data_IF_845517774329
#
_entry.id   IF_845517774329
#
_cell.length_a   1.000
_cell.length_b   1.000
_cell.length_c   1.000
_cell.angle_alpha   90.00
_cell.angle_beta   90.00
_cell.angle_gamma   90.00
#
_symmetry.space_group_name_H-M   'P 1'
#
loop_
_entity.id
_entity.type
_entity.pdbx_description
1 polymer ?
#
# COMPACT_ATOMS: atom_id res chain seq x y z
N UNK A 1 -26.68 -8.34 11.13
CA UNK A 1 -25.34 -9.53 10.92
C UNK A 1 -26.18 -10.75 10.57
N UNK A 2 -25.53 -10.98 9.38
CA UNK A 2 -25.49 -12.26 8.92
C UNK A 2 -25.85 -13.30 9.65
N UNK A 3 -26.39 -14.56 9.86
CA UNK A 3 -26.04 -15.44 10.08
C UNK A 3 -24.35 -16.37 9.48
N UNK A 4 -23.90 -16.00 8.33
CA UNK A 4 -23.22 -16.16 7.62
C UNK A 4 -21.73 -15.47 8.23
N UNK A 5 -21.82 -14.04 8.24
CA UNK A 5 -20.86 -13.42 8.95
C UNK A 5 -20.53 -13.60 10.34
N UNK A 6 -21.46 -14.49 11.02
CA UNK A 6 -21.11 -14.59 12.49
C UNK A 6 -20.03 -15.87 12.53
N UNK A 7 -20.41 -16.77 11.35
CA UNK A 7 -19.60 -17.95 11.18
C UNK A 7 -18.72 -17.61 11.06
N UNK A 8 -18.27 -16.54 9.79
CA UNK A 8 -16.82 -16.43 9.52
C UNK A 8 -16.10 -15.86 10.46
N UNK A 9 -16.83 -15.02 11.20
CA UNK A 9 -15.84 -14.25 12.32
C UNK A 9 -15.28 -15.03 13.21
N UNK A 10 -16.15 -16.36 13.66
CA UNK A 10 -15.50 -16.79 14.62
C UNK A 10 -13.95 -18.05 14.45
N UNK A 11 -13.82 -17.66 12.88
CA UNK A 11 -13.11 -18.60 12.30
C UNK A 11 -11.64 -18.32 11.65
N UNK A 12 -11.79 -17.03 12.39
CA UNK A 12 -10.40 -16.02 12.05
C UNK A 12 -9.62 -14.95 12.93
N UNK A 13 -8.48 -14.98 13.01
CA UNK A 13 -7.62 -14.44 13.84
C UNK A 13 -7.43 -13.38 13.42
N UNK A 14 -7.84 -12.13 13.85
CA UNK A 14 -7.12 -10.80 13.56
C UNK A 14 -7.99 -9.61 14.34
N UNK A 15 -7.93 -8.45 14.79
CA UNK A 15 -8.26 -7.06 15.32
C UNK A 15 -8.39 -5.93 14.06
N UNK A 16 -8.14 -5.18 14.77
CA UNK A 16 -8.29 -4.07 13.66
C UNK A 16 -7.39 -2.79 12.27
N UNK A 17 -6.98 -3.69 12.76
CA UNK A 17 -5.25 -3.32 11.66
C UNK A 17 -5.90 -3.92 9.93
N UNK A 18 -6.85 -5.04 9.84
CA UNK A 18 -7.28 -5.68 8.68
C UNK A 18 -8.60 -4.73 8.07
N UNK A 19 -9.14 -3.91 8.74
CA UNK A 19 -9.97 -3.31 8.16
C UNK A 19 -9.92 -2.93 6.75
N UNK A 20 -10.99 -2.80 5.50
CA UNK A 20 -10.97 -2.15 4.51
C UNK A 20 -10.28 -0.51 4.70
N UNK A 21 -10.99 -0.15 5.56
CA UNK A 21 -10.96 1.64 5.35
C UNK A 21 -9.76 2.19 5.82
N UNK A 22 -8.60 1.96 5.37
CA UNK A 22 -6.84 2.78 5.97
C UNK A 22 -6.78 2.60 3.88
N UNK A 23 -7.09 3.33 3.34
CA UNK A 23 -6.36 4.28 2.34
C UNK A 23 -6.20 5.33 2.40
N UNK A 24 -5.96 6.08 3.45
CA UNK A 24 -5.04 7.43 4.00
C UNK A 24 -4.20 7.12 4.34
N UNK A 25 -3.43 5.94 4.40
CA UNK A 25 -1.68 5.63 5.34
C UNK A 25 -0.73 6.13 3.82
N UNK A 26 -0.06 6.43 4.13
CA UNK A 26 1.45 6.82 3.03
C UNK A 26 1.41 5.56 2.34
N UNK A 27 2.30 5.69 1.36
CA UNK A 27 2.61 4.18 0.45
C UNK A 27 3.58 3.71 1.25
N UNK A 28 4.49 3.93 2.16
CA UNK A 28 5.64 3.40 2.84
C UNK A 28 4.53 2.17 3.89
N UNK A 29 3.68 3.12 4.46
CA UNK A 29 3.03 2.22 5.27
C UNK A 29 2.21 0.92 4.82
N UNK A 30 1.43 1.42 3.89
CA UNK A 30 0.47 0.33 3.10
C UNK A 30 1.69 -0.65 2.45
N UNK A 31 2.54 -0.82 1.99
CA UNK A 31 3.62 -1.37 1.91
C UNK A 31 4.30 -2.07 2.87
N UNK A 32 4.19 -1.43 4.05
CA UNK A 32 4.73 -2.68 4.86
C UNK A 32 3.89 -3.32 5.94
N UNK A 33 2.23 -2.61 5.70
CA UNK A 33 1.05 -3.72 5.91
C UNK A 33 1.02 -4.93 5.08
N UNK A 34 1.32 -4.83 4.29
CA UNK A 34 1.17 -6.21 3.24
C UNK A 34 2.84 -6.78 3.83
N UNK A 35 3.43 -6.52 3.62
CA UNK A 35 4.67 -7.22 4.02
C UNK A 35 4.59 -8.02 5.17
N UNK A 36 3.79 -7.09 6.20
CA UNK A 36 3.67 -8.01 7.84
C UNK A 36 3.19 -9.07 7.31
N UNK A 37 1.20 -9.33 6.29
CA UNK A 37 0.97 -10.12 6.16
C UNK A 37 2.00 -11.85 5.41
N UNK A 38 2.73 -10.91 4.32
CA UNK A 38 3.23 -11.65 3.87
C UNK A 38 4.30 -12.60 4.29
N UNK A 39 4.82 -11.89 5.65
CA UNK A 39 5.69 -12.55 6.15
C UNK A 39 5.20 -13.60 7.65
N UNK A 40 3.91 -13.97 7.50
CA UNK A 40 3.35 -14.72 8.17
C UNK A 40 3.86 -16.01 7.51
N UNK A 41 3.97 -16.89 8.24
CA UNK A 41 4.79 -18.66 8.25
C UNK A 41 4.13 -18.99 6.81
N UNK A 42 2.94 -19.08 7.02
CA UNK A 42 1.93 -19.94 5.99
C UNK A 42 1.66 -19.25 4.43
N UNK A 43 2.22 -17.58 4.79
CA UNK A 43 2.44 -17.02 3.51
C UNK A 43 3.09 -16.65 2.85
N UNK A 44 5.09 -16.94 3.66
CA UNK A 44 6.01 -17.19 2.98
C UNK A 44 6.29 -17.68 1.53
N UNK A 45 6.47 -17.52 0.87
CA UNK A 45 7.38 -18.80 -0.68
C UNK A 45 8.01 -18.46 -0.42
N UNK A 46 8.92 -20.00 -0.20
CA UNK A 46 9.90 -20.82 -0.10
C UNK A 46 10.31 -20.55 1.23
N UNK A 47 9.90 -20.16 2.65
CA UNK A 47 10.38 -20.10 3.17
C UNK A 47 10.83 -18.38 3.60
N UNK A 48 10.94 -17.82 2.44
CA UNK A 48 11.74 -16.73 2.12
C UNK A 48 10.70 -15.50 3.02
N UNK A 49 11.53 -14.95 3.54
CA UNK A 49 10.85 -13.23 4.59
C UNK A 49 11.70 -12.31 3.60
N UNK A 50 10.30 -11.34 3.53
CA UNK A 50 10.45 -10.09 2.48
C UNK A 50 11.31 -9.09 3.75
N UNK A 51 11.78 -8.08 3.15
CA UNK A 51 12.51 -6.71 3.58
C UNK A 51 11.37 -5.72 3.62
N UNK A 52 11.15 -5.15 5.31
CA UNK A 52 10.26 -4.20 5.58
C UNK A 52 11.20 -2.57 4.61
N UNK A 53 10.12 -2.10 4.00
CA UNK A 53 10.90 -0.87 4.13
C UNK A 53 10.87 0.58 5.01
N UNK A 54 11.55 1.45 4.89
CA UNK A 54 12.21 2.35 6.24
C UNK A 54 11.15 3.62 6.10
N UNK A 55 10.77 3.55 7.49
CA UNK A 55 9.61 4.73 7.58
C UNK A 55 10.19 5.84 7.23
N UNK A 56 9.11 7.05 6.90
CA UNK A 56 9.98 8.84 6.09
C UNK A 56 9.15 9.54 6.75
N UNK A 57 9.18 10.58 7.67
CA UNK A 57 7.89 11.70 8.25
C UNK A 57 7.86 12.22 6.64
N UNK A 58 8.79 12.78 6.01
CA UNK A 58 8.93 13.53 5.01
C UNK A 58 7.72 12.63 3.92
N UNK A 59 7.71 11.87 3.85
CA UNK A 59 6.95 10.91 2.76
C UNK A 59 5.41 10.59 3.15
N UNK A 60 5.63 11.02 4.37
CA UNK A 60 3.93 11.25 5.02
C UNK A 60 3.38 12.22 5.06
N UNK A 61 3.97 12.98 5.21
CA UNK A 61 3.61 14.75 5.19
C UNK A 61 3.06 14.72 3.86
N UNK A 62 4.20 14.75 2.72
CA UNK A 62 3.44 14.90 1.06
C UNK A 62 2.79 13.56 0.60
N UNK A 63 2.49 13.10 1.16
CA UNK A 63 1.30 12.00 1.00
C UNK A 63 0.06 12.77 1.82
N UNK A 64 -0.11 13.00 2.96
CA UNK A 64 -1.25 13.77 3.62
C UNK A 64 -1.85 14.56 3.12
N UNK A 65 -0.67 15.76 2.75
CA UNK A 65 -1.51 16.63 1.92
C UNK A 65 -1.73 16.83 0.56
N UNK A 66 -1.21 15.84 -0.18
CA UNK A 66 -1.34 15.57 -1.57
C UNK A 66 -2.65 14.80 -1.49
N UNK A 67 -3.46 14.36 -0.52
CA UNK A 67 -4.40 13.26 -1.04
C UNK A 67 -5.80 14.37 -0.82
N UNK A 68 -5.94 15.47 -0.11
CA UNK A 68 -7.00 16.33 -0.29
C UNK A 68 -7.44 17.09 -1.92
N UNK A 69 -8.20 16.65 -1.91
CA UNK A 69 -8.48 17.34 -3.63
C UNK A 69 -8.91 18.97 -3.44
N UNK A 70 -9.16 19.46 -2.39
CA UNK A 70 -9.70 21.00 -2.22
C UNK A 70 -8.18 21.76 -1.69
N UNK A 71 -7.49 21.17 -0.48
CA UNK A 71 -6.20 21.44 -0.02
C UNK A 71 -5.00 21.68 -1.22
N UNK A 72 -5.04 20.85 -1.97
CA UNK A 72 -4.47 21.03 -3.30
C UNK A 72 -4.50 21.70 -4.25
N UNK A 73 -5.52 22.20 -4.70
CA UNK A 73 -6.27 23.23 -5.29
C UNK A 73 -5.58 25.00 -4.45
N UNK A 74 -5.91 24.70 -3.65
CA UNK A 74 -6.00 26.11 -2.46
C UNK A 74 -4.49 26.26 -2.80
N UNK A 75 -3.42 25.05 -2.24
CA UNK A 75 -2.09 25.01 -1.92
C UNK A 75 -1.54 25.54 -3.22
N UNK A 76 -1.66 25.01 -4.67
CA UNK A 76 -1.24 25.13 -5.65
C UNK A 76 -1.81 26.77 -5.86
N UNK A 77 -2.60 27.61 -5.69
CA UNK A 77 -2.66 28.86 -5.62
C UNK A 77 -1.99 29.76 -4.88
N UNK A 78 -1.60 29.26 -3.76
CA UNK A 78 -0.68 29.74 -2.77
C UNK A 78 0.99 29.49 -3.21
N UNK A 79 1.17 28.39 -4.06
CA UNK A 79 2.46 28.13 -4.76
C UNK A 79 2.51 29.21 -5.56
N UNK A 80 1.82 29.78 -6.16
CA UNK A 80 1.66 30.08 -7.72
C UNK A 80 2.18 31.65 -7.20
N UNK A 81 1.65 32.23 -6.10
CA UNK A 81 1.88 33.50 -5.60
C UNK A 81 3.18 33.89 -4.28
N UNK A 82 3.53 32.54 -3.52
CA UNK A 82 4.34 33.04 -2.86
C UNK A 82 5.68 32.09 -3.29
N UNK A 83 6.76 32.97 -4.11
CA UNK A 83 7.91 31.73 -4.47
C UNK A 83 8.88 30.83 -3.59
N UNK A 84 8.98 31.84 -2.56
CA UNK A 84 9.50 31.55 -0.95
C UNK A 84 8.49 29.76 -0.93
N UNK A 85 7.96 29.94 -0.86
CA UNK A 85 6.93 28.65 -0.20
C UNK A 85 7.02 27.94 -0.98
N UNK A 86 7.27 27.99 -2.78
CA UNK A 86 7.03 26.83 -3.52
C UNK A 86 8.51 26.59 -3.55
N UNK A 87 9.56 27.25 -3.10
CA UNK A 87 11.51 26.58 -3.25
C UNK A 87 11.00 25.33 -2.01
N UNK A 88 10.34 26.01 -0.96
CA UNK A 88 10.76 25.26 0.40
C UNK A 88 9.67 24.08 -0.05
N UNK A 89 8.74 24.14 -0.72
CA UNK A 89 7.66 22.88 -0.66
C UNK A 89 8.56 22.16 -1.79
N UNK A 90 9.73 22.21 -2.98
CA UNK A 90 10.36 21.98 -3.93
C UNK A 90 11.16 21.28 -3.56
N UNK A 91 11.63 21.71 -1.85
CA UNK A 91 13.07 20.87 -1.25
C UNK A 91 12.45 19.96 -0.30
N UNK A 92 11.35 20.02 0.37
CA UNK A 92 10.23 18.80 0.60
C UNK A 92 10.19 17.50 -0.22
N UNK A 93 9.14 17.97 -1.67
CA UNK A 93 9.44 17.05 -2.57
C UNK A 93 10.69 15.93 -2.63
N UNK A 94 11.64 16.93 -2.92
CA UNK A 94 13.09 16.31 -3.61
C UNK A 94 13.35 15.01 -2.15
N UNK A 95 13.30 15.81 -0.62
CA UNK A 95 13.73 14.59 0.01
C UNK A 95 12.44 13.89 0.17
N UNK A 96 11.56 13.64 0.11
CA UNK A 96 10.41 12.70 -0.43
C UNK A 96 10.63 11.68 -1.46
N UNK A 97 11.06 12.35 -2.72
CA UNK A 97 11.16 11.80 -3.39
C UNK A 97 12.60 10.58 -3.35
N UNK A 98 13.81 11.18 -2.63
CA UNK A 98 14.64 10.73 -2.82
C UNK A 98 14.91 9.36 -1.77
N UNK A 99 13.96 9.08 -0.73
CA UNK A 99 13.17 8.28 0.26
C UNK A 99 12.46 7.08 -0.17
N UNK A 100 11.77 7.63 -1.07
CA UNK A 100 10.74 7.05 -1.93
C UNK A 100 11.93 6.20 -2.99
N UNK A 101 12.95 6.62 -3.47
CA UNK A 101 13.81 6.13 -4.18
C UNK A 101 15.01 5.24 -3.25
N UNK A 102 15.28 5.29 -2.35
CA UNK A 102 15.57 4.64 -1.56
C UNK A 102 14.83 2.93 -1.06
N UNK A 103 13.98 3.59 -0.30
CA UNK A 103 12.53 2.29 -0.73
C UNK A 103 12.63 1.37 -1.71
N UNK A 104 12.04 2.17 -3.24
CA UNK A 104 12.51 1.59 -4.17
C UNK A 104 13.16 0.24 -4.52
N UNK A 105 14.74 0.35 -4.02
CA UNK A 105 15.81 -0.43 -4.40
C UNK A 105 14.98 -1.59 -3.35
N UNK A 106 14.58 -1.55 -2.06
CA UNK A 106 13.82 -2.82 -1.53
C UNK A 106 12.92 -3.48 -2.13
N UNK A 107 12.16 -2.34 -1.97
CA UNK A 107 10.60 -3.37 -3.72
C UNK A 107 11.32 -3.96 -4.33
N UNK A 108 12.21 -3.54 -5.55
CA UNK A 108 12.89 -4.19 -6.43
C UNK A 108 13.94 -5.77 -5.83
N UNK A 109 14.39 -5.74 -4.43
CA UNK A 109 15.87 -6.96 -4.04
C UNK A 109 13.85 -7.98 -3.22
N UNK A 110 12.98 -7.20 -3.20
CA UNK A 110 12.22 -8.31 -2.39
C UNK A 110 11.47 -8.93 -3.84
N UNK A 111 11.31 -8.12 -4.68
CA UNK A 111 10.18 -8.92 -6.06
C UNK A 111 11.44 -9.93 -6.79
N UNK A 112 12.87 -9.68 -6.76
CA UNK A 112 13.83 -10.26 -7.16
C UNK A 112 13.72 -11.85 -6.62
N UNK A 113 13.52 -11.70 -5.26
CA UNK A 113 13.81 -12.85 -4.32
C UNK A 113 12.89 -13.75 -4.69
N UNK A 114 11.24 -12.96 -4.68
CA UNK A 114 10.03 -13.59 -5.06
C UNK A 114 8.99 -13.04 -5.96
N UNK A 115 8.86 -13.98 -7.37
CA UNK A 115 8.52 -13.24 -8.51
C UNK A 115 6.70 -13.14 -8.30
N UNK A 116 5.98 -13.31 -7.30
CA UNK A 116 4.68 -13.77 -7.01
C UNK A 116 4.63 -13.77 -5.09
N UNK A 117 4.61 -12.56 -5.24
CA UNK A 117 4.62 -12.34 -3.24
C UNK A 117 3.14 -13.67 -2.45
N UNK A 118 2.27 -13.05 -3.83
CA UNK A 118 1.16 -13.84 -3.51
C UNK A 118 0.41 -14.89 -3.77
N UNK A 119 1.54 -15.72 -4.49
CA UNK A 119 1.08 -17.35 -4.40
C UNK A 119 0.90 -18.28 -3.56
N UNK A 120 1.37 -18.10 -2.42
CA UNK A 120 0.54 -18.47 -0.91
C UNK A 120 -0.33 -17.90 -0.44
N UNK A 121 -1.27 -17.14 -1.01
CA UNK A 121 -2.24 -16.67 -0.73
C UNK A 121 -3.68 -16.97 -2.07
N UNK A 122 -5.33 -16.52 -1.19
CA UNK A 122 -6.28 -16.60 -1.77
C UNK A 122 -7.23 -15.51 -2.24
N UNK A 123 -6.75 -15.06 -3.26
CA UNK A 123 -7.80 -13.81 -4.03
C UNK A 123 -9.10 -14.17 -3.79
N UNK A 124 -9.61 -13.42 -3.14
CA UNK A 124 -11.38 -13.49 -3.21
C UNK A 124 -11.84 -11.98 -2.07
N UNK A 125 -12.43 -10.82 -3.09
CA UNK A 125 -12.70 -9.73 -2.91
C UNK A 125 -14.49 -10.23 -2.31
N UNK A 126 -15.14 -10.71 -2.30
CA UNK A 126 -16.05 -10.98 -1.93
C UNK A 126 -16.26 -11.43 -0.80
N UNK A 127 -15.83 -12.19 -0.05
CA UNK A 127 -15.58 -12.59 1.11
C UNK A 127 -14.96 -11.73 2.18
N UNK A 128 -14.02 -11.17 1.53
CA UNK A 128 -13.12 -10.12 2.01
C UNK A 128 -14.02 -8.79 2.60
N UNK A 129 -14.78 -8.78 1.52
CA UNK A 129 -16.14 -7.31 1.64
C UNK A 129 -17.36 -7.61 2.24
N UNK A 130 -17.70 -8.98 2.28
CA UNK A 130 -18.27 -9.07 3.35
C UNK A 130 -18.09 -9.24 5.03
N UNK A 131 -16.91 -9.49 5.08
CA UNK A 131 -15.90 -9.61 6.68
C UNK A 131 -15.76 -7.84 6.97
N UNK A 132 -15.39 -7.36 6.07
CA UNK A 132 -14.94 -5.54 6.06
C UNK A 132 -13.53 -6.01 6.04
N UNK A 133 -13.22 -6.42 5.62
CA UNK A 133 -11.25 -6.89 5.90
C UNK A 133 -10.77 -6.64 4.56
N UNK A 134 -9.62 -6.13 4.22
CA UNK A 134 -8.29 -6.36 3.36
C UNK A 134 -7.86 -7.70 3.22
N UNK A 135 -7.57 -8.54 3.92
CA UNK A 135 -7.25 -9.92 4.54
C UNK A 135 -8.17 -10.23 5.60
N UNK A 136 -7.93 -11.81 5.26
CA UNK A 136 -8.58 -12.59 6.76
C UNK A 136 -8.02 -13.83 6.71
N UNK A 137 -7.10 -14.12 7.88
CA UNK A 137 -6.20 -15.50 7.79
C UNK A 137 -7.48 -16.59 8.56
N UNK A 138 -7.76 -17.34 8.17
CA UNK A 138 -8.08 -18.44 8.20
C UNK A 138 -7.65 -19.40 9.21
N UNK A 139 -7.86 -19.99 9.83
CA UNK A 139 -7.70 -21.33 11.14
C UNK A 139 -8.38 -22.15 11.27
N UNK A 140 -8.32 -23.26 10.65
CA UNK A 140 -9.80 -24.35 10.47
C UNK A 140 -9.34 -25.31 9.97
N UNK A 141 -10.36 -26.69 10.87
CA UNK A 141 -10.15 -27.91 10.46
C UNK A 141 -10.49 -28.04 9.04
N UNK A 142 -9.69 -29.20 8.11
CA UNK A 142 -9.55 -29.52 6.83
C UNK A 142 -11.15 -29.48 6.57
N UNK A 143 -12.21 -29.95 7.27
CA UNK A 143 -13.56 -30.37 7.43
C UNK A 143 -14.62 -29.11 6.85
N UNK A 144 -14.21 -28.56 8.12
CA UNK A 144 -14.88 -26.98 7.85
C UNK A 144 -14.67 -26.25 6.46
N UNK A 145 -13.39 -25.94 6.44
CA UNK A 145 -12.97 -26.25 4.60
C UNK A 145 -13.81 -26.30 3.27
N UNK A 146 -14.04 -27.70 3.87
CA UNK A 146 -15.30 -28.10 2.68
C UNK A 146 -16.87 -27.35 2.24
N UNK A 147 -17.23 -26.70 3.14
CA UNK A 147 -18.35 -25.82 3.60
C UNK A 147 -17.67 -24.71 2.92
N UNK A 148 -16.83 -24.22 2.56
CA UNK A 148 -16.43 -22.87 1.91
C UNK A 148 -17.03 -22.92 0.19
N UNK A 149 -17.42 -22.16 -0.18
CA UNK A 149 -17.30 -21.81 -1.66
C UNK A 149 -16.41 -21.71 -2.46
N UNK A 150 -15.38 -22.52 -2.04
CA UNK A 150 -14.09 -22.01 -3.49
C UNK A 150 -13.97 -22.87 -4.78
N UNK A 151 -13.36 -22.53 -5.50
CA UNK A 151 -13.32 -23.60 -6.58
C UNK A 151 -12.44 -24.65 -6.42
N UNK A 152 -12.50 -25.99 -6.96
CA UNK A 152 -11.57 -27.16 -6.72
C UNK A 152 -10.11 -27.34 -6.62
N UNK A 153 -9.71 -25.47 -7.40
CA UNK A 153 -8.11 -25.43 -7.47
C UNK A 153 -7.71 -24.73 -6.22
N UNK A 154 -8.10 -24.00 -6.02
CA UNK A 154 -8.22 -23.34 -4.45
C UNK A 154 -8.44 -24.44 -3.34
N UNK A 155 -9.03 -25.39 -3.25
CA UNK A 155 -9.46 -26.12 -2.17
C UNK A 155 -8.33 -27.19 -2.16
N UNK A 156 -7.60 -27.97 -3.39
CA UNK A 156 -6.54 -28.57 -3.51
C UNK A 156 -5.48 -27.83 -2.92
N UNK A 157 -5.14 -26.20 -3.80
CA UNK A 157 -4.07 -26.09 -3.20
C UNK A 157 -3.87 -25.42 -1.67
N UNK A 158 -5.33 -25.15 -0.95
CA UNK A 158 -5.16 -24.93 0.20
C UNK A 158 -5.31 -26.79 1.18
N UNK A 159 -5.50 -27.28 1.02
CA UNK A 159 -5.38 -28.95 1.07
C UNK A 159 -3.79 -29.63 1.36
N UNK A 160 -3.46 -28.94 0.23
CA UNK A 160 -2.01 -29.25 0.06
C UNK A 160 -0.74 -28.87 1.29
N UNK A 161 -1.66 -27.99 1.84
CA UNK A 161 -0.71 -27.05 2.63
C UNK A 161 -1.17 -27.40 4.02
N UNK A 162 -2.08 -28.46 4.44
CA UNK A 162 -2.08 -29.17 5.73
C UNK A 162 -1.02 -30.09 6.06
N UNK A 163 -0.36 -29.51 7.02
CA UNK A 163 1.30 -30.07 7.60
C UNK A 163 0.45 -31.26 8.70
N UNK A 164 0.07 -32.26 8.02
CA UNK A 164 -0.30 -33.12 8.70
C UNK A 164 -1.80 -33.42 9.99
N UNK A 165 -1.54 -32.33 10.83
CA UNK A 165 -2.19 -31.70 12.04
C UNK A 165 -4.12 -31.63 11.88
N UNK A 166 -4.75 -31.68 10.52
CA UNK A 166 -5.68 -31.41 10.49
C UNK A 166 -6.51 -29.91 10.22
N UNK A 167 -5.07 -29.68 10.87
CA UNK A 167 -6.04 -27.74 10.34
C UNK A 167 -4.96 -27.26 9.41
N UNK A 168 -5.71 -26.41 8.37
CA UNK A 168 -5.52 -25.24 7.83
C UNK A 168 -5.57 -24.29 8.16
N UNK A 169 -4.13 -23.35 7.84
CA UNK A 169 -4.59 -22.07 7.74
C UNK A 169 -3.62 -21.45 6.46
N UNK A 170 -4.49 -20.26 6.23
CA UNK A 170 -4.44 -19.53 5.08
C UNK A 170 -4.92 -18.07 5.17
N UNK A 171 -4.23 -17.09 4.11
CA UNK A 171 -4.91 -15.99 3.80
C UNK A 171 -5.62 -15.81 2.81
N UNK A 172 -6.24 -15.38 3.11
CA UNK A 172 -7.51 -14.76 1.92
C UNK A 172 -7.15 -13.21 1.46
N UNK A 173 -7.50 -12.43 0.57
CA UNK A 173 -7.18 -11.23 0.48
C UNK A 173 -7.60 -10.88 -0.87
N UNK A 174 -8.24 -9.19 -0.72
CA UNK A 174 -8.88 -8.46 -1.86
C UNK A 174 -7.77 -7.75 -2.64
N UNK A 175 -8.13 -7.00 -3.90
CA UNK A 175 -7.40 -5.89 -5.02
C UNK A 175 -6.62 -4.90 -3.90
N UNK A 176 -7.64 -4.45 -2.89
CA UNK A 176 -6.67 -3.21 -2.10
C UNK A 176 -5.95 -3.85 -1.67
N UNK A 177 -5.36 -5.17 -0.88
CA UNK A 177 -4.11 -5.48 -0.67
C UNK A 177 -3.32 -5.37 -1.18
N UNK A 178 -3.29 -6.04 -2.71
CA UNK A 178 -2.58 -6.19 -3.92
C UNK A 178 -2.23 -5.11 -4.48
N UNK A 179 -3.17 -3.89 -4.10
CA UNK A 179 -3.11 -2.44 -4.62
C UNK A 179 -1.73 -1.72 -3.56
N UNK A 180 -1.89 -2.18 -2.66
CA UNK A 180 -0.94 -2.05 -1.19
C UNK A 180 0.61 -2.21 -1.64
N UNK A 181 0.67 -3.61 -2.18
CA UNK A 181 2.01 -4.18 -2.77
C UNK A 181 2.41 -3.06 -4.15
N UNK A 182 1.46 -3.52 -5.06
CA UNK A 182 2.08 -3.10 -6.10
C UNK A 182 2.10 -1.46 -6.82
N UNK A 183 1.16 -1.09 -5.94
CA UNK A 183 0.68 0.62 -6.17
C UNK A 183 2.01 1.43 -5.52
N UNK A 184 3.04 0.82 -5.03
CA UNK A 184 4.29 1.35 -4.25
C UNK A 184 4.80 2.70 -5.79
N UNK A 185 5.30 1.86 -6.99
CA UNK A 185 6.02 2.69 -7.24
C UNK A 185 5.14 3.70 -8.48
N UNK A 186 3.82 3.43 -8.25
CA UNK A 186 3.09 4.69 -8.64
C UNK A 186 3.57 6.32 -7.76
N UNK A 187 3.48 5.93 -6.42
CA UNK A 187 3.55 7.02 -5.61
C UNK A 187 5.08 7.69 -6.01
N UNK A 188 6.55 6.87 -6.35
CA UNK A 188 7.42 7.76 -7.07
C UNK A 188 7.02 8.95 -8.16
N UNK A 189 5.89 8.08 -9.24
CA UNK A 189 5.67 9.12 -10.39
C UNK A 189 5.14 10.21 -9.82
N UNK A 190 3.84 10.48 -9.03
CA UNK A 190 3.06 11.13 -8.33
C UNK A 190 3.56 11.83 -7.75
N UNK A 191 5.18 11.89 -7.19
CA UNK A 191 6.03 12.73 -6.38
C UNK A 191 6.76 13.36 -7.05
N UNK A 192 7.11 12.68 -8.62
CA UNK A 192 8.25 13.29 -9.74
C UNK A 192 7.28 14.33 -10.21
N UNK A 193 5.69 14.12 -10.48
CA UNK A 193 5.09 15.10 -10.93
C UNK A 193 4.86 16.32 -10.34
N UNK A 194 4.65 16.56 -9.28
CA UNK A 194 5.05 17.17 -8.43
C UNK A 194 6.22 18.31 -8.31
N UNK A 195 7.29 17.31 -8.06
CA UNK A 195 8.63 18.06 -8.93
C UNK A 195 8.75 19.14 -9.83
N UNK A 196 7.95 18.05 -10.98
CA UNK A 196 8.55 18.60 -12.46
C UNK A 196 7.67 19.82 -12.06
N UNK A 197 5.97 20.06 -11.96
CA UNK A 197 5.23 21.20 -11.46
C UNK A 197 5.61 22.20 -10.72
N UNK A 198 6.20 22.29 -9.95
CA UNK A 198 6.98 23.07 -8.80
C UNK A 198 8.33 23.46 -9.54
N UNK A 199 9.16 22.82 -9.92
CA UNK A 199 10.26 23.52 -10.81
C UNK A 199 9.69 24.31 -11.86
N UNK A 200 8.52 24.32 -12.85
CA UNK A 200 8.17 24.96 -13.83
C UNK A 200 7.79 26.44 -13.38
N UNK A 201 6.85 26.33 -12.08
CA UNK A 201 6.71 27.30 -11.61
C UNK A 201 7.67 28.57 -10.70
N UNK A 202 8.95 27.49 -10.36
CA UNK A 202 10.04 28.66 -9.73
C UNK A 202 10.56 29.19 -11.14
N UNK A 203 10.61 28.46 -12.18
CA UNK A 203 10.93 29.45 -13.56
C UNK A 203 10.58 30.46 -13.45
N UNK A 204 8.85 30.08 -13.77
CA UNK A 204 7.92 31.16 -14.08
C UNK A 204 8.05 32.37 -13.10
N UNK A 205 8.40 32.23 -11.89
CA UNK A 205 8.46 33.05 -10.99
C UNK A 205 9.84 33.80 -10.66
N UNK A 206 11.11 33.14 -11.09
CA UNK A 206 12.07 33.70 -11.84
C UNK A 206 12.02 34.69 -12.69
N UNK A 207 11.53 34.15 -13.80
CA UNK A 207 11.19 35.08 -14.92
C UNK A 207 10.17 36.43 -14.85
N UNK A 208 9.49 36.20 -14.31
CA UNK A 208 8.84 37.34 -13.73
C UNK A 208 9.18 38.36 -12.86
N UNK A 209 9.99 37.68 -11.67
CA UNK A 209 10.27 38.58 -10.81
C UNK A 209 11.77 39.83 -11.85
N UNK A 210 12.77 38.74 -12.72
CA UNK A 210 14.14 39.62 -13.56
C UNK A 210 12.59 40.60 -14.01
N UNK A 211 12.01 40.23 -15.14
CA UNK A 211 11.39 40.96 -15.78
C UNK A 211 10.72 42.69 -14.83
N UNK A 212 10.29 42.48 -14.17
CA UNK A 212 9.64 43.38 -12.80
C UNK A 212 11.07 44.08 -12.63
N UNK A 213 12.12 44.03 -12.39
CA UNK A 213 13.51 44.45 -11.43
C UNK A 213 13.95 44.98 -12.77
N UNK A 214 13.84 44.61 -14.10
CA UNK A 214 14.67 45.03 -14.99
C UNK A 214 13.65 46.16 -15.55
N UNK A 215 12.49 46.69 -14.99
CA UNK A 215 11.38 48.10 -15.17
C UNK A 215 11.75 49.04 -14.30
N UNK A 216 12.31 48.64 -13.39
CA UNK A 216 12.63 49.67 -12.56
C UNK A 216 13.88 50.05 -12.36
#
# INVERSE_FOLDING_TARGET
MDKTEQQYSQLTDQGEESNILICTQDPITLYNKFIKVYNLDDNKVNGITLQYMKQSKAVQFIHNYLRNNLGRVVFFLILILLPFINLLFYLFLLVAWLKLNQNHQIFKSNLSQVLDPFENMVENSELCEMMKKNYVVFDMEIKENEGLHFSKKVKEMIKNRSNGNNKIKYTIYNQILKEQFYGYPNSRITCLKWIIVSTLLIAVQLTLIIIYSSKI
#
